data_IF_850271951236
#
_entry.id   IF_850271951236
#
_cell.length_a   1.000
_cell.length_b   1.000
_cell.length_c   1.000
_cell.angle_alpha   90.00
_cell.angle_beta   90.00
_cell.angle_gamma   90.00
#
_symmetry.space_group_name_H-M   'P 1'
#
loop_
_entity.id
_entity.type
_entity.pdbx_description
1 polymer ?
#
# COMPACT_ATOMS: atom_id res chain seq x y z
N UNK A 1 -30.40 -5.40 -42.49
CA UNK A 1 -30.77 -4.70 -41.34
C UNK A 1 -29.80 -5.12 -40.14
N UNK A 2 -28.19 -4.41 -39.96
CA UNK A 2 -27.23 -5.11 -39.13
C UNK A 2 -27.60 -5.20 -37.38
N UNK A 3 -27.79 -6.33 -36.73
CA UNK A 3 -27.75 -6.18 -35.76
C UNK A 3 -26.91 -5.36 -34.57
N UNK A 4 -27.59 -4.47 -33.81
CA UNK A 4 -26.93 -3.40 -32.92
C UNK A 4 -26.74 -4.85 -31.89
N UNK A 5 -25.30 -5.24 -31.57
CA UNK A 5 -24.75 -5.70 -30.62
C UNK A 5 -24.23 -4.59 -29.40
N UNK A 6 -25.60 -5.29 -28.62
CA UNK A 6 -25.38 -4.30 -27.48
C UNK A 6 -24.24 -4.72 -26.34
N UNK A 7 -23.32 -3.76 -25.90
CA UNK A 7 -22.27 -3.93 -25.15
C UNK A 7 -22.69 -5.05 -24.04
N UNK A 8 -22.38 -6.38 -23.77
CA UNK A 8 -22.19 -7.18 -22.43
C UNK A 8 -21.86 -6.58 -21.23
N UNK A 9 -23.11 -5.92 -20.26
CA UNK A 9 -22.84 -5.43 -19.30
C UNK A 9 -21.39 -5.52 -18.50
N UNK A 10 -21.09 -6.70 -18.96
CA UNK A 10 -19.45 -7.34 -18.55
C UNK A 10 -18.40 -6.67 -19.13
N UNK A 11 -18.30 -5.80 -20.10
CA UNK A 11 -17.55 -5.12 -20.99
C UNK A 11 -17.19 -3.68 -20.75
N UNK A 12 -19.34 -3.07 -20.28
CA UNK A 12 -19.21 -1.36 -20.00
C UNK A 12 -18.46 -1.96 -18.21
N UNK A 13 -18.74 -3.18 -17.34
CA UNK A 13 -18.05 -2.90 -15.68
C UNK A 13 -16.09 -2.59 -16.22
N UNK A 14 -15.91 -3.31 -17.23
CA UNK A 14 -14.50 -3.65 -17.15
C UNK A 14 -13.82 -2.90 -17.82
N UNK A 15 -14.81 -1.55 -18.45
CA UNK A 15 -14.06 -0.32 -19.23
C UNK A 15 -14.02 0.70 -17.79
N UNK A 16 -15.35 0.90 -17.55
CA UNK A 16 -15.93 1.60 -16.36
C UNK A 16 -14.59 1.64 -15.00
N UNK A 17 -14.21 0.33 -14.55
CA UNK A 17 -13.11 -0.20 -13.79
C UNK A 17 -11.66 -0.07 -14.01
N UNK A 18 -11.24 -0.11 -15.22
CA UNK A 18 -10.29 0.44 -16.09
C UNK A 18 -9.95 2.31 -16.04
N UNK A 19 -10.92 2.91 -16.17
CA UNK A 19 -11.43 3.78 -16.30
C UNK A 19 -11.16 5.01 -14.85
N UNK A 20 -11.59 4.30 -14.14
CA UNK A 20 -11.85 4.72 -12.36
C UNK A 20 -10.23 4.63 -11.97
N UNK A 21 -9.39 3.07 -12.45
CA UNK A 21 -8.50 2.89 -12.40
C UNK A 21 -7.56 3.70 -12.44
N UNK A 22 -7.31 4.15 -14.33
CA UNK A 22 -6.28 5.04 -14.32
C UNK A 22 -6.64 6.34 -14.21
N UNK A 23 -7.62 6.97 -13.67
CA UNK A 23 -7.94 8.52 -13.21
C UNK A 23 -7.24 8.25 -11.50
N UNK A 24 -7.51 7.27 -11.09
CA UNK A 24 -6.91 7.52 -9.94
C UNK A 24 -5.06 7.42 -9.90
N UNK A 25 -4.73 6.36 -10.32
CA UNK A 25 -3.40 6.01 -10.57
C UNK A 25 -2.67 6.78 -11.96
N UNK A 26 -3.41 7.87 -12.77
CA UNK A 26 -2.07 8.59 -13.22
C UNK A 26 -1.08 9.03 -12.87
N UNK A 27 -1.55 9.51 -11.40
CA UNK A 27 -0.41 10.07 -10.30
C UNK A 27 0.66 9.25 -9.62
N UNK A 28 0.39 7.99 -9.67
CA UNK A 28 1.69 7.16 -9.41
C UNK A 28 2.33 6.24 -10.50
N UNK A 29 2.04 6.88 -11.71
CA UNK A 29 3.68 6.21 -12.11
C UNK A 29 4.62 6.91 -12.17
N UNK A 30 4.86 7.35 -10.90
CA UNK A 30 6.60 7.43 -10.16
C UNK A 30 6.37 6.76 -8.93
N UNK A 31 5.57 5.68 -8.57
CA UNK A 31 5.73 5.13 -7.56
C UNK A 31 7.36 4.28 -7.64
N UNK A 32 8.09 4.49 -7.10
CA UNK A 32 9.33 3.25 -6.45
C UNK A 32 8.79 2.43 -6.13
N UNK A 33 8.52 1.01 -6.64
CA UNK A 33 7.85 0.18 -5.91
C UNK A 33 7.77 0.78 -4.14
N UNK A 34 7.16 0.43 -3.25
CA UNK A 34 6.77 0.59 -2.03
C UNK A 34 6.92 -0.83 -1.53
N UNK A 35 7.46 -1.76 -1.96
CA UNK A 35 7.65 -3.37 -1.65
C UNK A 35 9.40 -3.10 -1.94
N UNK A 36 9.66 -2.39 -2.64
CA UNK A 36 11.34 -2.64 -3.14
C UNK A 36 11.72 -3.74 -3.86
N UNK A 37 10.47 -4.75 -4.41
CA UNK A 37 10.10 -5.74 -4.86
C UNK A 37 10.41 -4.98 -6.59
N UNK A 38 11.85 -5.67 -7.49
CA UNK A 38 12.17 -5.31 -8.68
C UNK A 38 12.65 -3.85 -9.48
N UNK A 39 12.85 -3.10 -8.12
CA UNK A 39 13.85 -1.97 -8.17
C UNK A 39 15.21 -2.54 -8.03
N UNK A 40 16.26 -2.65 -9.41
CA UNK A 40 17.64 -2.32 -9.55
C UNK A 40 17.98 -1.70 -7.73
N UNK A 41 18.25 -2.50 -6.66
CA UNK A 41 18.46 -2.17 -5.56
C UNK A 41 20.42 -1.25 -5.69
N UNK A 42 20.66 -0.30 -6.89
CA UNK A 42 21.21 0.61 -7.17
C UNK A 42 21.16 1.55 -5.88
N UNK A 43 21.95 1.48 -4.68
CA UNK A 43 22.06 2.58 -3.81
C UNK A 43 22.50 3.90 -4.61
N UNK A 44 22.18 4.83 -4.85
CA UNK A 44 22.43 5.50 -5.56
C UNK A 44 23.86 5.96 -4.34
N UNK A 45 24.78 6.37 -4.99
CA UNK A 45 25.47 7.20 -3.78
C UNK A 45 25.26 8.36 -2.94
N UNK A 46 24.83 8.13 -1.50
CA UNK A 46 23.81 9.43 -1.23
C UNK A 46 25.10 9.91 -0.69
N UNK A 47 25.49 11.36 -1.15
CA UNK A 47 25.92 12.84 -1.06
C UNK A 47 25.26 13.60 -0.01
N UNK A 48 26.26 14.01 0.79
CA UNK A 48 25.58 15.35 1.22
C UNK A 48 25.63 14.93 2.88
N UNK A 49 25.21 16.37 4.00
CA UNK A 49 25.22 16.04 5.36
C UNK A 49 24.72 15.31 6.17
N UNK A 50 23.70 14.46 5.59
CA UNK A 50 22.42 13.32 5.87
C UNK A 50 23.11 12.27 5.11
N UNK A 51 24.03 12.15 4.60
CA UNK A 51 24.19 10.46 3.94
C UNK A 51 23.76 9.36 4.62
N UNK A 52 24.82 9.51 5.89
CA UNK A 52 25.22 8.28 6.62
C UNK A 52 23.85 8.42 7.16
N UNK A 53 22.76 8.96 7.51
CA UNK A 53 21.32 8.61 8.16
C UNK A 53 20.44 8.05 6.65
N UNK A 54 20.83 9.06 5.66
CA UNK A 54 19.89 8.46 4.47
C UNK A 54 20.49 6.86 4.18
N UNK A 55 21.74 6.50 4.40
CA UNK A 55 21.89 5.18 3.71
C UNK A 55 21.72 4.08 4.61
N UNK A 56 21.39 4.68 6.43
CA UNK A 56 20.98 3.46 7.33
C UNK A 56 19.83 3.55 7.51
N UNK A 57 18.30 4.35 6.98
CA UNK A 57 17.62 4.52 6.86
C UNK A 57 17.52 3.06 5.37
N UNK A 58 18.09 3.20 4.47
CA UNK A 58 18.14 2.29 3.10
C UNK A 58 18.11 0.73 3.46
N UNK A 59 19.19 0.68 4.42
CA UNK A 59 19.45 -0.30 4.79
C UNK A 59 18.19 -0.81 5.49
N UNK A 60 17.84 -0.49 6.61
CA UNK A 60 16.71 -0.56 7.56
C UNK A 60 15.66 -1.26 6.33
N UNK A 61 15.41 -0.15 5.67
CA UNK A 61 14.02 -0.65 4.38
C UNK A 61 14.43 -1.85 3.77
N UNK A 62 15.63 -2.60 3.42
CA UNK A 62 16.01 -3.73 2.63
C UNK A 62 15.91 -4.70 3.38
N UNK A 63 16.26 -4.87 4.74
CA UNK A 63 16.16 -5.35 6.14
C UNK A 63 14.78 -6.25 6.16
N UNK A 64 13.82 -4.77 6.13
CA UNK A 64 12.52 -4.91 6.48
C UNK A 64 12.03 -5.64 5.49
N UNK A 65 11.85 -5.03 4.06
CA UNK A 65 11.59 -6.18 2.90
C UNK A 65 11.67 -7.58 2.95
N UNK A 66 13.35 -7.82 3.01
CA UNK A 66 13.88 -9.17 3.29
C UNK A 66 12.92 -10.28 4.60
N UNK A 67 12.65 -9.70 5.10
CA UNK A 67 11.88 -10.04 6.28
C UNK A 67 10.49 -9.86 5.73
N UNK A 68 9.37 -9.58 5.40
CA UNK A 68 8.78 -9.69 4.85
C UNK A 68 8.87 -11.11 3.89
N UNK A 69 9.51 -10.60 2.90
CA UNK A 69 9.59 -11.89 1.83
C UNK A 69 10.01 -13.04 2.33
N UNK A 70 10.83 -13.44 3.56
CA UNK A 70 10.84 -14.35 4.13
C UNK A 70 9.90 -14.84 4.75
N UNK A 71 9.31 -13.99 5.72
CA UNK A 71 7.45 -14.35 6.65
C UNK A 71 6.99 -14.91 5.24
N UNK A 72 6.51 -14.42 4.19
CA UNK A 72 5.27 -14.76 2.78
C UNK A 72 6.20 -16.28 2.67
N UNK A 73 7.52 -16.85 2.44
CA UNK A 73 7.73 -17.99 1.97
C UNK A 73 7.61 -18.86 3.19
N UNK A 74 7.61 -18.49 3.92
CA UNK A 74 7.57 -19.22 5.20
C UNK A 74 6.11 -20.11 5.68
N UNK A 75 5.15 -18.89 5.46
CA UNK A 75 4.03 -19.09 5.82
C UNK A 75 3.41 -20.66 4.59
N UNK A 76 3.68 -20.54 3.40
CA UNK A 76 3.32 -20.94 2.58
C UNK A 76 4.10 -22.67 2.78
N UNK A 77 4.98 -22.94 3.43
CA UNK A 77 5.58 -24.26 4.16
C UNK A 77 4.49 -24.55 5.28
N UNK A 78 4.65 -23.15 6.48
CA UNK A 78 4.06 -24.05 7.61
C UNK A 78 2.78 -22.88 8.03
N UNK A 79 1.37 -22.69 8.10
CA UNK A 79 0.86 -21.56 8.53
C UNK A 79 0.39 -21.28 9.75
N UNK A 80 1.30 -21.81 10.66
CA UNK A 80 1.58 -21.42 11.86
C UNK A 80 2.65 -19.96 12.06
N UNK A 81 3.41 -19.91 10.85
CA UNK A 81 4.11 -18.50 10.44
C UNK A 81 3.07 -17.58 9.90
N UNK A 82 2.08 -17.51 9.39
CA UNK A 82 1.41 -16.74 8.82
C UNK A 82 1.23 -15.19 10.55
N UNK A 83 1.35 -15.77 11.56
CA UNK A 83 1.51 -14.46 12.86
C UNK A 83 2.43 -13.90 12.81
N UNK A 84 3.77 -14.60 12.23
CA UNK A 84 4.79 -13.19 12.14
C UNK A 84 4.18 -12.46 10.79
N UNK A 85 4.43 -12.95 9.71
CA UNK A 85 3.85 -12.35 8.61
C UNK A 85 2.76 -11.07 8.71
N UNK A 86 1.65 -11.61 9.78
CA UNK A 86 1.05 -10.31 10.34
C UNK A 86 1.40 -9.43 11.06
N UNK A 87 2.02 -9.93 12.24
CA UNK A 87 2.99 -9.14 12.82
C UNK A 87 4.16 -7.81 12.13
N UNK A 88 5.00 -8.45 11.32
CA UNK A 88 5.57 -7.69 10.80
C UNK A 88 4.95 -6.76 9.88
N UNK A 89 3.77 -7.08 8.84
CA UNK A 89 2.80 -6.58 8.24
C UNK A 89 1.75 -5.14 9.11
N UNK A 90 1.47 -5.47 10.45
CA UNK A 90 0.80 -4.31 11.57
C UNK A 90 1.92 -3.70 11.63
N UNK A 91 3.61 -3.89 12.07
CA UNK A 91 4.55 -2.78 12.41
C UNK A 91 4.90 -2.13 11.14
N UNK A 92 4.84 -2.44 9.56
CA UNK A 92 4.70 -1.50 8.76
C UNK A 92 3.66 -0.79 8.52
N UNK A 93 2.40 -0.74 8.87
CA UNK A 93 1.26 0.11 8.64
C UNK A 93 1.34 1.12 9.69
N UNK A 94 2.67 0.72 11.24
CA UNK A 94 2.31 1.54 11.55
C UNK A 94 3.73 2.76 11.30
N UNK A 95 4.27 2.10 10.91
CA UNK A 95 5.61 3.18 10.47
C UNK A 95 5.62 3.87 9.19
N UNK A 96 3.98 3.47 8.54
CA UNK A 96 3.81 3.74 7.44
C UNK A 96 2.53 4.88 7.40
N UNK A 97 2.03 4.66 8.90
CA UNK A 97 1.27 5.86 8.96
C UNK A 97 2.20 7.09 9.98
N UNK A 98 3.69 6.86 10.06
CA UNK A 98 4.16 7.67 10.60
C UNK A 98 5.19 8.35 9.87
N UNK A 99 5.08 7.77 8.63
CA UNK A 99 5.98 7.99 7.41
C UNK A 99 5.88 9.33 7.06
N UNK A 100 7.37 10.30 6.57
CA UNK A 100 7.19 11.89 5.70
C UNK A 100 6.02 12.25 5.18
N UNK A 101 5.48 12.95 5.07
CA UNK A 101 4.08 13.70 4.52
C UNK A 101 4.40 14.98 4.54
N UNK A 102 3.69 16.29 3.33
CA UNK A 102 3.71 16.96 3.56
C UNK A 102 2.11 17.47 4.29
N UNK A 103 1.61 16.99 3.86
CA UNK A 103 -0.05 17.02 4.84
C UNK A 103 -0.35 16.48 6.29
N UNK A 104 0.83 15.55 6.24
CA UNK A 104 0.48 14.67 7.82
C UNK A 104 1.32 15.74 8.86
N UNK A 105 2.25 16.61 8.34
CA UNK A 105 3.03 17.75 9.21
C UNK A 105 1.81 19.32 9.32
N UNK A 106 1.74 19.35 8.25
CA UNK A 106 0.77 20.67 8.50
C UNK A 106 -0.61 20.03 9.24
N UNK A 107 -1.04 19.08 9.47
CA UNK A 107 -2.55 18.62 9.88
C UNK A 107 -2.46 18.35 11.58
N UNK A 108 -1.16 17.74 11.52
CA UNK A 108 -0.23 16.69 12.81
C UNK A 108 0.09 18.48 14.21
N UNK A 109 0.60 19.53 13.09
CA UNK A 109 0.78 20.66 13.93
C UNK A 109 -0.48 21.46 13.98
N UNK A 110 -1.34 21.48 13.90
CA UNK A 110 -2.91 22.16 14.28
C UNK A 110 -3.16 21.31 14.83
N UNK A 111 -3.59 19.96 15.15
CA UNK A 111 -3.89 19.18 16.04
C UNK A 111 -3.45 19.27 17.54
N UNK A 112 -2.02 19.50 17.32
CA UNK A 112 -0.99 19.81 18.18
C UNK A 112 -1.39 21.03 19.19
N UNK A 113 -1.69 22.03 18.46
CA UNK A 113 -2.31 23.19 19.38
C UNK A 113 -3.56 23.47 19.65
N UNK A 114 -4.54 22.43 19.31
CA UNK A 114 -5.97 22.04 20.12
C UNK A 114 -6.22 21.09 20.17
N UNK A 115 -6.62 21.12 21.41
CA UNK A 115 -6.63 19.16 22.28
C UNK A 115 -7.90 18.63 21.81
N UNK A 116 -9.21 19.66 21.62
CA UNK A 116 -10.28 19.25 21.16
C UNK A 116 -9.89 18.43 19.85
N UNK A 117 -9.90 19.21 18.34
CA UNK A 117 -8.70 18.50 17.71
C UNK A 117 -8.06 17.55 17.82
N UNK A 118 -6.88 17.59 18.68
CA UNK A 118 -6.36 16.19 18.71
C UNK A 118 -7.04 14.77 19.20
N UNK A 119 -8.01 14.91 20.10
CA UNK A 119 -8.98 13.94 20.72
C UNK A 119 -9.86 13.18 19.54
N UNK A 120 -10.47 14.24 18.75
CA UNK A 120 -11.53 13.96 17.61
C UNK A 120 -10.44 13.14 16.47
N UNK A 121 -9.59 14.02 15.87
CA UNK A 121 -7.70 12.92 15.13
C UNK A 121 -7.62 11.82 15.74
N UNK A 122 -7.19 11.93 17.01
CA UNK A 122 -6.91 10.09 17.00
C UNK A 122 -7.86 9.16 17.22
N UNK A 123 -9.32 9.88 16.69
CA UNK A 123 -10.45 8.38 16.89
C UNK A 123 -10.71 8.35 15.34
N UNK A 124 -10.60 9.40 14.48
CA UNK A 124 -10.83 9.52 13.33
C UNK A 124 -9.63 8.67 12.16
N UNK A 125 -8.58 8.81 13.34
CA UNK A 125 -7.26 8.13 12.62
C UNK A 125 -7.33 6.43 12.55
N UNK A 126 -7.78 5.89 13.69
CA UNK A 126 -8.73 5.08 14.15
C UNK A 126 -9.63 4.28 13.23
N UNK A 127 -10.51 4.71 13.58
CA UNK A 127 -11.47 4.58 12.29
C UNK A 127 -11.19 4.66 10.94
N UNK A 128 -10.49 5.95 10.53
CA UNK A 128 -10.07 5.58 9.09
C UNK A 128 -8.43 4.48 8.58
N UNK A 129 -7.86 3.98 9.81
CA UNK A 129 -7.04 3.00 9.58
C UNK A 129 -8.04 1.65 9.36
N UNK A 130 -8.73 1.30 10.15
CA UNK A 130 -9.54 0.28 10.46
C UNK A 130 -10.78 0.22 8.91
N UNK A 131 -10.63 1.57 8.53
CA UNK A 131 -12.43 1.59 6.97
C UNK A 131 -11.10 0.79 5.93
N UNK A 132 -9.83 1.64 6.14
CA UNK A 132 -8.70 1.27 4.87
C UNK A 132 -8.65 0.06 4.82
N UNK A 133 -8.07 -0.71 6.17
CA UNK A 133 -7.79 -2.20 5.94
C UNK A 133 -8.73 -2.89 5.66
N UNK A 134 -10.31 -2.49 6.09
CA UNK A 134 -11.09 -3.57 5.07
C UNK A 134 -11.21 -3.41 4.36
N UNK A 135 -11.36 -2.02 3.14
CA UNK A 135 -11.51 -1.81 1.80
C UNK A 135 -9.90 -2.20 1.28
N UNK A 136 -9.19 -2.51 1.64
CA UNK A 136 -8.13 -3.18 0.81
C UNK A 136 -8.04 -4.32 1.32
N UNK A 137 -8.40 -5.28 1.83
CA UNK A 137 -9.22 -6.53 2.09
C UNK A 137 -10.24 -6.63 0.96
N UNK A 138 -11.64 -6.20 1.19
CA UNK A 138 -12.37 -6.59 -0.06
C UNK A 138 -12.12 -5.91 -1.67
N UNK A 139 -10.82 -5.05 -1.78
CA UNK A 139 -10.49 -4.65 -3.11
C UNK A 139 -9.49 -6.03 -3.79
N UNK A 140 -9.02 -6.52 -2.36
CA UNK A 140 -7.81 -8.06 -3.09
C UNK A 140 -8.39 -8.71 -3.29
N UNK A 141 -9.52 -9.14 -2.33
CA UNK A 141 -10.39 -10.24 -2.58
C UNK A 141 -11.15 -10.48 -3.84
N UNK A 142 -11.36 -8.95 -4.37
CA UNK A 142 -12.47 -8.78 -5.55
C UNK A 142 -11.49 -9.61 -6.62
N UNK A 143 -9.82 -8.80 -6.91
CA UNK A 143 -8.78 -8.91 -7.45
C UNK A 143 -8.24 -10.48 -7.75
N UNK A 144 -8.33 -10.92 -6.56
CA UNK A 144 -8.11 -12.76 -6.72
C UNK A 144 -9.29 -13.46 -7.17
N UNK A 145 -10.50 -12.89 -7.15
CA UNK A 145 -11.67 -13.68 -7.64
C UNK A 145 -11.67 -12.93 -8.85
N UNK A 146 -11.23 -11.89 -9.27
CA UNK A 146 -11.10 -11.60 -11.42
C UNK A 146 -9.98 -12.54 -11.73
N UNK A 147 -9.09 -12.23 -11.38
CA UNK A 147 -7.87 -12.94 -11.53
C UNK A 147 -8.08 -14.36 -11.93
N UNK A 148 -8.46 -14.88 -10.98
CA UNK A 148 -8.74 -16.59 -10.75
C UNK A 148 -9.79 -16.85 -11.49
N UNK A 149 -10.73 -16.18 -12.03
CA UNK A 149 -12.02 -16.09 -12.62
C UNK A 149 -11.90 -15.87 -14.24
N UNK A 150 -10.44 -15.13 -14.42
CA UNK A 150 -10.27 -15.10 -15.81
C UNK A 150 -9.36 -16.11 -16.55
N UNK A 151 -9.36 -17.23 -15.50
CA UNK A 151 -7.72 -18.07 -15.75
C UNK A 151 -6.69 -17.50 -16.31
N UNK A 152 -5.97 -17.29 -15.74
CA UNK A 152 -4.13 -17.91 -15.88
C UNK A 152 -4.43 -19.18 -14.96
N UNK A 153 -4.40 -20.19 -15.30
CA UNK A 153 -3.96 -21.59 -14.74
C UNK A 153 -2.71 -22.34 -15.46
#
# INVERSE_FOLDING_TARGET
MNPVTKPSLRLAFGLLAIAFATMHFANAAHAQSSLGIGVNDGMAPSTGPFAHILMWINLRQQEFYRALATAMKAMRQDIRKLWVLIGLSFAYGIFHAAGPGHGKAVISSYMVANEVALKRGILLSFVSALLQGLTAILVMLLAYFVLRGTTIS
#
